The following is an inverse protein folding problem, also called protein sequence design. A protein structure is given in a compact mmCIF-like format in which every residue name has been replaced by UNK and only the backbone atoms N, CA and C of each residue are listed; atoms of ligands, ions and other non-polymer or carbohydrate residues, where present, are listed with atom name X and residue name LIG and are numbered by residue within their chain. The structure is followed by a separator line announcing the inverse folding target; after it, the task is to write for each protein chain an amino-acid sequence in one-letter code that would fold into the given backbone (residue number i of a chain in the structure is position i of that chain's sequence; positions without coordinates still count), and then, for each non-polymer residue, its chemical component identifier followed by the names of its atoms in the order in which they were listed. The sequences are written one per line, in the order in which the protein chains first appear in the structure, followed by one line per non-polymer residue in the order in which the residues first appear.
data_IF_822115739500
#
_entry.id   IF_822115739500
#
_cell.length_a   1.000
_cell.length_b   1.000
_cell.length_c   1.000
_cell.angle_alpha   90.00
_cell.angle_beta   90.00
_cell.angle_gamma   90.00
#
_symmetry.space_group_name_H-M   'P 1'
#
loop_
_entity.id
_entity.type
_entity.pdbx_description
1 polymer ?
#
# COMPACT_ATOMS: atom_id res chain seq x y z
N UNK A 1 55.55 23.36 -3.69
CA UNK A 1 56.31 24.43 -3.96
C UNK A 1 56.29 23.89 -5.83
N UNK A 2 55.48 24.73 -6.22
CA UNK A 2 55.48 25.77 -6.12
C UNK A 2 55.92 27.50 -7.01
N UNK A 3 54.92 28.00 -8.07
CA UNK A 3 53.49 28.58 -8.13
C UNK A 3 53.42 29.54 -8.53
N UNK A 4 52.93 29.69 -9.89
CA UNK A 4 52.65 30.85 -10.13
C UNK A 4 51.21 30.49 -11.70
N UNK A 5 50.27 30.98 -12.05
CA UNK A 5 49.59 32.59 -11.96
C UNK A 5 49.83 33.01 -13.13
N UNK A 6 48.54 33.28 -13.27
CA UNK A 6 46.79 33.58 -13.21
C UNK A 6 46.58 34.11 -14.87
N UNK A 7 45.07 33.43 -14.39
CA UNK A 7 44.09 34.41 -15.01
C UNK A 7 44.22 34.94 -16.53
N UNK A 8 42.93 35.39 -17.18
CA UNK A 8 41.92 34.99 -17.03
C UNK A 8 40.05 36.27 -18.26
N UNK A 9 39.73 35.29 -19.26
CA UNK A 9 38.49 36.12 -19.82
C UNK A 9 38.74 37.72 -20.15
N UNK A 10 37.46 38.23 -21.24
CA UNK A 10 36.21 38.31 -21.35
C UNK A 10 36.51 38.42 -23.05
N UNK A 11 34.61 38.63 -23.45
CA UNK A 11 34.09 38.41 -25.01
C UNK A 11 33.75 39.94 -24.75
N UNK A 12 33.08 40.18 -26.61
CA UNK A 12 32.40 41.09 -27.12
C UNK A 12 32.32 40.89 -28.67
N UNK A 13 31.02 41.74 -28.58
CA UNK A 13 30.11 41.85 -30.11
C UNK A 13 30.33 43.29 -30.51
N UNK A 14 29.79 44.25 -31.13
CA UNK A 14 29.11 43.90 -32.62
C UNK A 14 29.80 44.59 -33.48
N UNK A 15 29.54 45.26 -34.95
CA UNK A 15 28.24 45.66 -35.37
C UNK A 15 28.10 46.62 -36.86
N UNK A 16 26.90 46.17 -37.67
CA UNK A 16 26.79 47.20 -38.28
C UNK A 16 27.05 47.25 -40.00
N UNK A 17 26.80 48.07 -41.34
CA UNK A 17 25.36 48.34 -41.85
C UNK A 17 25.95 48.56 -43.54
N UNK A 18 25.32 49.40 -44.01
CA UNK A 18 23.54 48.76 -44.45
C UNK A 18 22.81 49.64 -46.31
N UNK A 19 22.49 48.91 -46.84
CA UNK A 19 21.91 49.33 -48.47
C UNK A 19 21.47 48.82 -49.65
N UNK A 20 20.66 48.99 -50.24
CA UNK A 20 19.38 49.73 -50.21
C UNK A 20 18.37 49.80 -51.78
N UNK A 21 17.41 49.61 -51.92
CA UNK A 21 16.45 50.16 -53.31
C UNK A 21 16.79 49.07 -54.29
N UNK A 22 16.01 48.96 -55.27
CA UNK A 22 14.26 49.27 -55.02
C UNK A 22 13.41 47.97 -56.02
N UNK A 23 11.87 48.58 -55.66
CA UNK A 23 10.72 48.03 -56.18
C UNK A 23 10.43 47.20 -57.83
N UNK A 24 10.38 46.49 -57.82
CA UNK A 24 8.36 46.93 -57.92
C UNK A 24 7.88 45.48 -59.00
N UNK A 25 6.76 44.85 -58.16
CA UNK A 25 6.36 43.93 -58.90
C UNK A 25 5.13 42.83 -57.95
N UNK A 26 3.70 43.10 -58.33
CA UNK A 26 2.81 42.29 -57.36
C UNK A 26 2.80 40.56 -57.96
N UNK A 27 2.40 39.40 -57.61
CA UNK A 27 1.96 38.50 -58.34
C UNK A 27 2.19 37.62 -57.68
N UNK A 28 0.97 36.84 -57.22
CA UNK A 28 0.46 35.62 -55.96
C UNK A 28 0.79 33.87 -56.45
N UNK A 29 1.49 33.34 -55.58
CA UNK A 29 0.95 32.36 -54.64
C UNK A 29 1.66 31.99 -53.92
N UNK A 30 1.16 31.19 -52.91
CA UNK A 30 1.53 30.34 -51.58
C UNK A 30 2.99 29.74 -52.14
N UNK A 31 3.51 29.57 -51.13
CA UNK A 31 5.24 28.79 -51.09
C UNK A 31 5.22 27.41 -49.94
N UNK A 32 5.40 26.80 -51.26
CA UNK A 32 6.69 25.64 -50.75
C UNK A 32 5.63 24.34 -49.19
N UNK A 33 5.61 23.31 -49.58
CA UNK A 33 5.83 22.28 -48.48
C UNK A 33 6.55 22.20 -47.43
N UNK A 34 6.13 22.36 -45.88
CA UNK A 34 7.32 21.65 -44.99
C UNK A 34 6.49 20.47 -44.53
N UNK A 35 6.95 19.31 -44.06
CA UNK A 35 6.85 17.97 -43.43
C UNK A 35 6.33 18.55 -41.72
N UNK A 36 4.93 19.04 -41.62
CA UNK A 36 3.96 18.69 -40.55
C UNK A 36 2.92 17.59 -40.63
N UNK A 37 3.39 16.38 -40.59
CA UNK A 37 2.48 15.45 -39.96
C UNK A 37 2.70 15.37 -38.59
N UNK A 38 1.67 15.92 -38.19
CA UNK A 38 1.30 16.04 -36.77
C UNK A 38 0.90 14.37 -36.12
N UNK A 39 1.89 13.63 -36.54
CA UNK A 39 1.72 11.93 -35.66
C UNK A 39 0.76 12.30 -34.94
N UNK A 40 -0.37 12.25 -34.97
CA UNK A 40 -0.61 11.50 -33.49
C UNK A 40 -0.09 10.59 -32.67
N UNK A 41 0.86 9.76 -32.01
CA UNK A 41 0.90 8.84 -31.47
C UNK A 41 -0.88 8.48 -30.44
N UNK A 42 -1.28 7.94 -31.81
CA UNK A 42 -2.15 6.98 -30.96
C UNK A 42 -1.50 6.06 -29.62
N UNK A 43 -1.72 6.17 -28.81
CA UNK A 43 -1.36 5.85 -27.75
C UNK A 43 -1.23 4.53 -27.32
N UNK A 44 -0.42 3.39 -28.27
CA UNK A 44 -0.02 2.58 -28.36
C UNK A 44 0.60 1.92 -27.02
N UNK A 45 0.16 2.32 -25.74
CA UNK A 45 -0.07 1.79 -24.74
C UNK A 45 -0.73 0.32 -25.64
N UNK A 46 -0.09 -0.99 -25.94
CA UNK A 46 -0.87 -2.32 -26.30
C UNK A 46 -1.29 -2.37 -24.50
N UNK A 47 -2.40 -2.43 -24.36
CA UNK A 47 -2.82 -2.80 -23.12
C UNK A 47 -2.29 -4.24 -22.62
N UNK A 48 -1.32 -4.57 -22.47
CA UNK A 48 -0.90 -5.79 -21.73
C UNK A 48 -1.99 -6.90 -21.42
N UNK A 49 -2.81 -7.70 -22.14
CA UNK A 49 -3.75 -8.28 -21.73
C UNK A 49 -4.10 -8.75 -20.47
N UNK A 50 -4.76 -8.71 -19.49
CA UNK A 50 -4.53 -9.12 -17.91
C UNK A 50 -4.13 -10.66 -17.77
N UNK A 51 -2.62 -10.87 -17.03
CA UNK A 51 -2.33 -12.15 -17.28
C UNK A 51 -3.82 -12.75 -16.38
N UNK A 52 -4.07 -13.90 -17.08
CA UNK A 52 -5.47 -14.76 -16.32
C UNK A 52 -5.12 -15.25 -15.02
N UNK A 53 -6.02 -16.00 -15.05
CA UNK A 53 -5.81 -16.33 -13.88
C UNK A 53 -5.15 -17.81 -13.28
N UNK A 54 -5.29 -18.53 -14.58
CA UNK A 54 -4.79 -19.74 -15.22
C UNK A 54 -3.14 -19.48 -15.47
N UNK A 55 -2.95 -18.66 -16.27
CA UNK A 55 -1.39 -18.47 -16.67
C UNK A 55 -0.88 -18.24 -15.06
N UNK A 56 -1.24 -17.31 -14.60
CA UNK A 56 -0.89 -17.43 -13.09
C UNK A 56 -0.69 -18.12 -12.33
N UNK A 57 -1.30 -19.13 -11.81
CA UNK A 57 -1.14 -20.54 -11.69
C UNK A 57 -0.13 -21.48 -12.51
N UNK A 58 0.07 -21.42 -13.68
CA UNK A 58 1.07 -22.09 -14.53
C UNK A 58 2.31 -21.48 -13.91
N UNK A 59 2.38 -20.15 -14.20
CA UNK A 59 3.66 -19.13 -13.67
C UNK A 59 4.34 -19.67 -12.47
N UNK A 60 3.42 -19.70 -11.29
CA UNK A 60 4.08 -19.67 -10.11
C UNK A 60 4.31 -21.40 -9.86
N UNK A 61 3.58 -22.28 -10.79
CA UNK A 61 4.40 -23.76 -10.48
C UNK A 61 5.44 -24.17 -11.45
N UNK A 62 5.53 -23.11 -12.29
CA UNK A 62 6.95 -23.26 -12.82
C UNK A 62 8.33 -22.38 -12.72
N UNK A 63 7.85 -21.49 -11.82
CA UNK A 63 8.93 -20.52 -11.12
C UNK A 63 9.22 -21.35 -9.93
N UNK A 64 7.88 -21.61 -9.15
CA UNK A 64 8.19 -22.22 -8.10
C UNK A 64 9.34 -24.25 -8.16
N UNK A 65 9.16 -24.92 -9.44
CA UNK A 65 9.61 -25.86 -9.35
C UNK A 65 11.27 -25.50 -10.01
N UNK A 66 11.18 -24.41 -10.38
CA UNK A 66 12.67 -23.74 -10.83
C UNK A 66 13.07 -23.79 -9.05
N UNK A 67 12.90 -22.94 -8.75
CA UNK A 67 13.43 -22.80 -7.44
C UNK A 67 13.69 -24.10 -6.69
N UNK A 68 12.77 -24.38 -6.42
CA UNK A 68 12.74 -25.69 -5.66
C UNK A 68 14.02 -26.77 -6.03
N UNK A 69 14.24 -26.93 -7.68
CA UNK A 69 15.33 -27.64 -8.60
C UNK A 69 16.53 -27.04 -8.14
N UNK A 70 16.73 -25.52 -8.12
CA UNK A 70 18.09 -24.79 -8.06
C UNK A 70 18.53 -24.71 -6.84
N UNK A 71 17.64 -24.41 -5.86
CA UNK A 71 17.90 -23.50 -4.80
C UNK A 71 18.81 -22.25 -4.41
N UNK A 72 18.49 -21.34 -6.00
CA UNK A 72 18.79 -20.45 -5.82
C UNK A 72 18.00 -19.87 -5.04
N UNK A 73 18.60 -19.05 -3.59
CA UNK A 73 17.88 -18.10 -3.16
C UNK A 73 18.55 -16.28 -3.75
N UNK A 74 18.81 -16.15 -5.09
CA UNK A 74 19.44 -14.69 -5.61
C UNK A 74 18.12 -14.84 -6.45
N UNK A 75 17.86 -15.17 -7.73
CA UNK A 75 17.26 -14.62 -8.85
C UNK A 75 16.05 -16.05 -8.72
N UNK A 76 15.84 -17.63 -8.91
CA UNK A 76 14.80 -18.64 -8.82
C UNK A 76 13.95 -17.85 -7.68
N UNK A 77 14.42 -17.82 -6.63
CA UNK A 77 13.78 -16.93 -5.38
C UNK A 77 12.65 -15.91 -5.71
N UNK A 78 13.42 -15.28 -5.85
CA UNK A 78 12.62 -13.90 -6.43
C UNK A 78 11.50 -13.92 -7.03
N UNK A 79 11.78 -14.70 -8.24
CA UNK A 79 10.70 -14.95 -9.84
C UNK A 79 9.60 -15.98 -8.76
N UNK A 80 9.99 -16.81 -8.03
CA UNK A 80 9.27 -17.84 -7.49
C UNK A 80 7.86 -17.21 -6.44
N UNK A 81 8.77 -15.71 -5.79
CA UNK A 81 7.98 -14.99 -4.88
C UNK A 81 7.24 -13.62 -5.65
N UNK A 82 7.33 -13.46 -6.89
CA UNK A 82 6.95 -12.62 -7.35
C UNK A 82 6.02 -13.13 -8.29
N UNK A 83 5.86 -14.23 -8.35
CA UNK A 83 4.19 -15.01 -9.08
C UNK A 83 3.80 -15.63 -7.99
N UNK A 84 4.18 -15.91 -6.89
CA UNK A 84 3.02 -15.87 -5.66
C UNK A 84 2.32 -14.96 -5.28
N UNK A 85 3.12 -13.66 -5.38
CA UNK A 85 2.53 -12.48 -4.73
C UNK A 85 1.63 -12.24 -6.06
N UNK A 86 1.59 -12.49 -6.97
CA UNK A 86 0.81 -11.97 -8.00
C UNK A 86 -0.06 -12.59 -8.04
N UNK A 87 0.01 -14.34 -7.73
CA UNK A 87 -1.38 -15.46 -7.88
C UNK A 87 -1.86 -14.94 -6.49
N UNK A 88 -1.45 -14.74 -5.75
CA UNK A 88 -2.16 -14.52 -3.90
C UNK A 88 -3.01 -13.29 -4.37
N UNK A 89 -2.76 -12.51 -5.23
CA UNK A 89 -3.63 -10.99 -5.14
C UNK A 89 -5.21 -11.66 -6.53
N UNK A 90 -4.45 -11.97 -7.40
CA UNK A 90 -5.30 -12.22 -8.32
C UNK A 90 -6.61 -13.14 -7.78
N UNK A 91 -6.03 -14.59 -6.83
CA UNK A 91 -7.17 -15.17 -6.07
C UNK A 91 -8.42 -14.43 -5.08
N UNK A 92 -7.08 -13.46 -4.69
CA UNK A 92 -8.09 -12.89 -3.34
C UNK A 92 -9.47 -11.99 -4.46
N UNK A 93 -8.88 -10.95 -5.32
CA UNK A 93 -9.59 -10.28 -5.61
C UNK A 93 -10.87 -11.51 -6.74
N UNK A 94 -10.25 -12.32 -7.45
CA UNK A 94 -11.35 -13.45 -8.00
C UNK A 94 -12.20 -14.36 -6.56
N UNK A 95 -11.48 -14.34 -5.50
CA UNK A 95 -12.70 -14.84 -4.25
C UNK A 95 -13.66 -13.88 -3.94
N UNK A 96 -13.03 -12.45 -3.90
CA UNK A 96 -14.25 -11.24 -3.61
C UNK A 96 -15.56 -11.50 -4.18
N UNK A 97 -15.06 -11.10 -6.06
CA UNK A 97 -15.91 -11.37 -6.50
C UNK A 97 -16.96 -13.23 -6.84
N UNK A 98 -16.64 -14.11 -6.15
CA UNK A 98 -17.41 -14.96 -6.46
C UNK A 98 -18.98 -14.69 -5.00
N UNK A 99 -19.62 -15.31 -5.74
CA UNK A 99 -21.12 -15.36 -4.90
C UNK A 99 -21.30 -15.95 -3.89
N UNK A 100 -21.72 -16.07 -2.73
CA UNK A 100 -21.79 -16.82 -1.61
C UNK A 100 -22.75 -18.13 -1.57
N UNK A 101 -22.31 -18.92 -0.99
CA UNK A 101 -22.71 -20.30 -0.74
C UNK A 101 -21.86 -21.26 -1.89
N UNK A 102 -21.53 -20.73 -2.93
CA UNK A 102 -21.20 -21.31 -4.12
C UNK A 102 -19.50 -22.65 -3.75
N UNK A 103 -19.55 -23.49 -4.21
CA UNK A 103 -18.82 -24.30 -3.73
C UNK A 103 -16.92 -24.49 -4.34
N UNK A 104 -17.12 -23.36 -4.77
CA UNK A 104 -15.46 -22.87 -5.57
C UNK A 104 -14.80 -21.88 -3.94
N UNK A 105 -15.70 -21.17 -3.41
CA UNK A 105 -14.98 -20.24 -2.29
C UNK A 105 -14.14 -21.37 -1.19
N UNK A 106 -14.64 -22.49 -0.97
CA UNK A 106 -13.62 -23.11 0.16
C UNK A 106 -12.68 -23.95 -0.62
N UNK A 107 -12.25 -23.61 -2.25
CA UNK A 107 -11.60 -24.05 -2.91
C UNK A 107 -10.26 -22.60 -3.23
N UNK A 108 -10.75 -21.66 -3.91
CA UNK A 108 -9.88 -20.56 -3.73
C UNK A 108 -9.54 -20.01 -2.06
N UNK A 109 -10.58 -20.04 -1.61
CA UNK A 109 -9.92 -20.09 0.29
C UNK A 109 -8.91 -20.88 0.61
N UNK A 110 -8.83 -22.14 -0.05
CA UNK A 110 -7.57 -23.53 0.23
C UNK A 110 -6.13 -22.74 -0.49
N UNK A 111 -6.65 -22.69 -1.87
CA UNK A 111 -5.81 -22.24 -3.15
C UNK A 111 -4.60 -21.04 -2.18
N UNK A 112 -5.26 -20.03 -1.80
CA UNK A 112 -4.65 -18.81 -1.78
C UNK A 112 -3.91 -19.49 0.00
N UNK A 113 -4.46 -20.02 0.89
CA UNK A 113 -3.76 -20.68 2.13
C UNK A 113 -2.43 -21.45 1.97
N UNK A 114 -2.53 -22.30 0.82
CA UNK A 114 -1.42 -23.18 0.27
C UNK A 114 -0.60 -22.60 -0.43
N UNK A 115 -0.50 -21.25 -1.34
CA UNK A 115 0.80 -20.39 -1.90
C UNK A 115 0.71 -19.76 -1.20
N UNK A 116 0.14 -18.93 -0.03
CA UNK A 116 0.81 -18.12 1.01
C UNK A 116 1.93 -18.79 2.53
N UNK A 117 1.50 -20.19 2.60
CA UNK A 117 2.33 -21.12 2.86
C UNK A 117 3.16 -21.47 2.09
N UNK A 118 3.43 -21.73 1.30
CA UNK A 118 4.43 -22.12 -0.23
C UNK A 118 5.65 -21.18 -0.08
N UNK A 119 5.14 -19.88 0.37
CA UNK A 119 5.35 -18.53 0.02
C UNK A 119 6.33 -18.01 1.42
N UNK A 120 5.56 -17.73 2.55
CA UNK A 120 5.67 -17.47 3.67
C UNK A 120 6.82 -18.81 4.42
N UNK A 121 6.81 -19.68 3.85
CA UNK A 121 8.21 -20.42 4.84
C UNK A 121 7.58 -20.56 6.62
N UNK A 122 8.59 -20.76 7.47
CA UNK A 122 8.73 -21.01 8.71
C UNK A 122 8.53 -19.91 9.73
N UNK A 123 7.22 -19.76 10.26
CA UNK A 123 6.96 -19.22 11.23
C UNK A 123 7.78 -18.35 12.04
N UNK A 124 8.94 -18.24 12.30
CA UNK A 124 10.12 -18.09 12.95
C UNK A 124 11.19 -17.51 12.43
N UNK A 125 10.61 -17.09 11.00
CA UNK A 125 11.70 -16.32 9.83
C UNK A 125 11.21 -14.89 9.47
N UNK A 126 12.30 -14.34 9.34
CA UNK A 126 12.04 -12.57 8.53
C UNK A 126 11.33 -12.90 7.39
N UNK A 127 11.36 -13.69 6.99
CA UNK A 127 10.53 -13.89 5.45
C UNK A 127 9.43 -14.28 5.59
N UNK A 128 9.40 -15.09 7.03
CA UNK A 128 7.66 -14.97 7.02
C UNK A 128 6.44 -13.59 7.64
N UNK A 129 7.71 -13.23 8.39
CA UNK A 129 7.50 -11.62 8.88
C UNK A 129 7.17 -10.77 7.32
N UNK A 130 7.97 -10.38 6.55
CA UNK A 130 8.09 -10.00 5.79
C UNK A 130 6.60 -10.45 4.35
N UNK A 131 6.60 -12.01 4.49
CA UNK A 131 5.07 -12.33 3.70
C UNK A 131 4.12 -11.82 4.60
N UNK A 132 4.06 -12.03 5.79
CA UNK A 132 2.73 -11.17 6.48
C UNK A 132 2.08 -9.96 6.01
N UNK A 133 3.59 -9.33 5.96
CA UNK A 133 3.55 -7.48 5.78
C UNK A 133 2.67 -7.66 4.46
N UNK A 134 3.81 -8.29 3.39
CA UNK A 134 2.98 -8.48 2.10
C UNK A 134 1.27 -8.38 2.01
N UNK A 135 1.13 -9.66 2.97
CA UNK A 135 -0.37 -10.24 2.66
C UNK A 135 -1.77 -9.09 3.68
N UNK A 136 -0.96 -8.76 4.75
CA UNK A 136 -1.42 -7.32 5.30
C UNK A 136 -1.95 -6.06 4.57
N UNK A 137 -0.87 -5.54 3.55
CA UNK A 137 -0.89 -4.81 2.87
C UNK A 137 -2.17 -5.31 1.66
N UNK A 138 -1.78 -6.66 1.38
CA UNK A 138 -3.05 -7.02 0.10
C UNK A 138 -4.48 -6.83 0.50
N UNK A 139 -4.60 -7.84 1.78
CA UNK A 139 -5.98 -7.73 2.07
C UNK A 139 -6.74 -6.20 2.64
N UNK A 140 -5.83 -5.09 2.69
CA UNK A 140 -6.29 -4.10 3.05
C UNK A 140 -7.34 -3.64 2.36
N UNK A 141 -7.30 -3.20 0.86
CA UNK A 141 -8.31 -2.31 0.12
C UNK A 141 -9.77 -3.16 0.18
N UNK A 142 -9.47 -4.57 0.22
CA UNK A 142 -10.43 -5.37 0.67
C UNK A 142 -11.29 -5.37 1.81
N UNK A 143 -10.71 -5.00 2.88
CA UNK A 143 -10.87 -4.57 4.42
C UNK A 143 -11.48 -3.13 4.66
N UNK A 144 -10.75 -2.20 3.82
CA UNK A 144 -10.94 -0.86 4.00
C UNK A 144 -12.72 -0.32 3.14
N UNK A 145 -13.17 -1.33 2.43
CA UNK A 145 -13.90 -1.41 1.61
C UNK A 145 -15.62 -1.47 2.52
N UNK A 146 -16.18 -1.00 2.37
CA UNK A 146 -16.96 -0.75 3.17
C UNK A 146 -18.31 -2.35 2.77
N UNK A 147 -19.02 -2.23 1.46
CA UNK A 147 -19.44 -3.52 1.42
C UNK A 147 -18.94 -5.47 1.63
N UNK A 148 -17.96 -5.10 2.49
CA UNK A 148 -17.02 -6.39 2.85
C UNK A 148 -18.20 -7.01 3.73
N UNK A 149 -18.28 -8.45 3.23
CA UNK A 149 -19.54 -9.56 4.00
C UNK A 149 -18.48 -9.77 5.26
N UNK A 150 -19.51 -10.03 6.25
CA UNK A 150 -19.06 -10.46 7.48
C UNK A 150 -18.21 -12.10 7.75
N UNK A 151 -18.62 -12.59 6.97
CA UNK A 151 -17.86 -13.97 6.81
C UNK A 151 -16.39 -13.84 5.81
N UNK A 152 -16.71 -12.89 4.89
CA UNK A 152 -15.64 -12.65 4.04
C UNK A 152 -14.44 -12.46 5.33
N UNK A 153 -14.49 -11.28 5.95
CA UNK A 153 -13.81 -10.74 7.18
C UNK A 153 -13.80 -11.33 8.05
N UNK A 154 -13.55 -12.80 7.92
CA UNK A 154 -13.44 -13.97 9.30
C UNK A 154 -12.53 -14.46 8.31
N UNK A 155 -12.55 -14.74 6.89
CA UNK A 155 -11.05 -15.34 5.90
C UNK A 155 -9.80 -14.84 5.96
N UNK A 156 -10.28 -12.78 5.93
CA UNK A 156 -9.44 -12.48 6.16
C UNK A 156 -8.52 -12.25 7.74
N UNK A 157 -9.55 -12.18 8.70
CA UNK A 157 -9.27 -12.19 9.94
C UNK A 157 -8.57 -13.34 10.29
N UNK A 158 -8.01 -14.79 9.68
CA UNK A 158 -6.88 -15.74 9.60
C UNK A 158 -5.96 -15.26 8.71
N UNK A 159 -6.17 -14.43 8.08
CA UNK A 159 -4.65 -14.60 7.32
C UNK A 159 -4.22 -13.03 7.47
N UNK A 160 -5.20 -12.26 8.68
CA UNK A 160 -4.06 -11.34 8.89
C UNK A 160 -3.62 -11.39 10.72
N UNK A 161 -4.08 -12.63 11.06
CA UNK A 161 -3.53 -12.94 12.24
C UNK A 161 -1.75 -12.51 13.13
N UNK A 162 -1.77 -11.76 13.87
CA UNK A 162 -0.55 -11.37 14.53
C UNK A 162 0.29 -12.37 15.06
N UNK A 163 1.64 -12.74 14.27
CA UNK A 163 2.57 -13.86 14.99
C UNK A 163 2.95 -13.42 16.27
N UNK A 164 3.89 -14.41 16.55
CA UNK A 164 4.25 -14.18 18.23
C UNK A 164 5.27 -13.06 18.55
N UNK A 165 6.20 -12.81 17.18
CA UNK A 165 6.77 -11.75 17.66
C UNK A 165 6.48 -10.50 17.57
N UNK A 166 5.39 -10.42 17.19
CA UNK A 166 4.73 -9.07 17.35
C UNK A 166 3.50 -9.13 18.41
N UNK A 167 3.81 -10.57 19.34
CA UNK A 167 2.63 -10.34 20.68
C UNK A 167 3.89 -10.42 21.36
N UNK A 168 5.01 -10.80 21.46
CA UNK A 168 6.32 -10.03 22.05
C UNK A 168 6.44 -8.45 22.65
N UNK A 169 6.44 -7.49 21.07
CA UNK A 169 6.73 -6.33 21.17
C UNK A 169 5.36 -5.51 21.84
N UNK A 170 4.10 -6.61 21.92
CA UNK A 170 3.08 -5.70 22.65
C UNK A 170 3.28 -6.02 23.73
N UNK A 171 4.33 -7.12 24.50
CA UNK A 171 4.62 -7.26 26.12
C UNK A 171 5.62 -6.61 25.91
N UNK A 172 6.70 -6.29 25.27
CA UNK A 172 7.31 -5.13 25.54
C UNK A 172 7.07 -3.72 26.29
N UNK A 173 6.18 -3.13 25.13
CA UNK A 173 5.53 -1.95 25.09
C UNK A 173 4.59 -1.66 26.02
N UNK A 174 4.00 -2.66 26.60
CA UNK A 174 3.37 -2.54 27.89
C UNK A 174 4.12 -2.47 29.70
N UNK A 175 5.45 -2.87 29.24
CA UNK A 175 6.46 -1.88 29.76
C UNK A 175 7.33 -0.41 29.59
N UNK A 176 6.64 0.59 28.78
CA UNK A 176 7.61 1.69 28.15
C UNK A 176 8.48 1.33 27.30
N UNK A 177 8.64 0.05 27.14
CA UNK A 177 9.91 -0.31 26.00
C UNK A 177 9.49 0.33 24.85
N UNK A 178 10.38 1.30 23.84
CA UNK A 178 10.14 1.19 22.78
C UNK A 178 10.37 0.07 21.33
N UNK A 179 9.60 -0.11 20.54
CA UNK A 179 9.80 -1.22 19.77
C UNK A 179 10.00 -0.98 18.31
N UNK A 180 10.60 -2.27 17.98
CA UNK A 180 10.54 -2.03 16.17
C UNK A 180 9.26 -2.15 15.67
N UNK A 181 8.88 -1.43 14.42
CA UNK A 181 7.51 -1.27 14.01
C UNK A 181 7.10 -2.22 12.91
N UNK A 182 8.19 -3.54 13.05
CA UNK A 182 7.64 -4.90 12.45
C UNK A 182 6.55 -5.48 12.42
N UNK A 183 5.48 -5.65 11.63
CA UNK A 183 4.24 -5.79 11.48
C UNK A 183 2.97 -5.17 12.66
N UNK A 184 3.45 -3.64 12.24
CA UNK A 184 2.40 -2.96 12.55
C UNK A 184 1.33 -2.99 11.42
N UNK A 185 1.72 -2.86 10.72
CA UNK A 185 0.87 -3.12 9.42
C UNK A 185 -0.28 -4.49 9.29
N UNK A 186 0.93 -5.48 10.52
CA UNK A 186 -0.44 -6.38 10.45
C UNK A 186 -1.17 -6.27 11.14
N UNK A 187 -1.09 -5.67 12.46
CA UNK A 187 -2.23 -5.27 13.40
C UNK A 187 -3.18 -4.39 13.14
N UNK A 188 -2.64 -3.33 12.25
CA UNK A 188 -3.61 -2.49 11.39
C UNK A 188 -4.94 -3.16 10.90
N UNK A 189 -4.38 -4.25 9.78
CA UNK A 189 -5.06 -4.93 8.86
C UNK A 189 -6.15 -5.64 10.02
N UNK A 190 -5.16 -6.80 11.13
CA UNK A 190 -6.09 -7.59 11.71
C UNK A 190 -7.14 -7.18 12.17
N UNK A 191 -6.81 -5.65 13.16
CA UNK A 191 -7.89 -4.95 13.83
C UNK A 191 -8.86 -4.57 13.17
N UNK A 192 -8.97 -4.03 12.05
CA UNK A 192 -9.91 -3.81 11.18
C UNK A 192 -10.65 -5.35 10.62
N UNK A 193 -10.12 -6.36 10.53
CA UNK A 193 -10.66 -7.75 10.01
C UNK A 193 -11.84 -8.18 11.53
N UNK A 194 -10.90 -7.46 12.51
CA UNK A 194 -11.84 -7.98 14.08
C UNK A 194 -13.27 -6.83 13.92
N UNK A 195 -12.72 -5.75 13.53
CA UNK A 195 -14.14 -4.77 13.41
C UNK A 195 -15.50 -5.76 12.47
N UNK A 196 -14.87 -5.78 11.23
CA UNK A 196 -15.60 -6.49 10.07
C UNK A 196 -15.85 -7.80 10.40
N UNK A 197 -15.51 -8.61 11.00
CA UNK A 197 -16.05 -9.75 11.74
C UNK A 197 -17.00 -9.33 13.06
N UNK A 198 -16.84 -8.35 13.43
CA UNK A 198 -17.94 -8.31 14.68
C UNK A 198 -17.73 -8.67 16.08
N UNK A 199 -16.34 -8.67 16.02
CA UNK A 199 -15.32 -9.12 16.91
C UNK A 199 -14.85 -7.79 18.03
N UNK A 200 -15.86 -7.10 18.18
CA UNK A 200 -15.49 -5.58 19.35
C UNK A 200 -14.29 -5.30 20.47
N UNK A 201 -14.82 -6.53 20.71
CA UNK A 201 -13.86 -6.33 21.78
C UNK A 201 -12.20 -6.58 21.96
N UNK A 202 -11.75 -7.80 21.01
CA UNK A 202 -10.94 -8.07 19.93
C UNK A 202 -10.15 -6.78 19.64
N UNK A 203 -11.03 -6.30 18.54
CA UNK A 203 -10.60 -4.67 17.89
C UNK A 203 -10.01 -3.80 19.03
N UNK A 204 -10.95 -3.68 19.95
CA UNK A 204 -10.69 -2.20 20.26
C UNK A 204 -9.32 -2.62 21.28
N UNK A 205 -9.19 -4.33 21.60
CA UNK A 205 -7.69 -4.45 22.39
C UNK A 205 -6.74 -4.47 21.52
N UNK A 206 -6.85 -4.69 20.48
CA UNK A 206 -6.07 -4.79 19.26
C UNK A 206 -5.63 -3.28 18.57
N UNK A 207 -6.49 -2.23 18.77
CA UNK A 207 -6.16 -0.90 18.58
C UNK A 207 -5.73 -0.24 19.64
N UNK A 208 -5.79 -0.87 21.09
CA UNK A 208 -5.34 -0.16 22.29
C UNK A 208 -3.75 -0.57 21.76
N UNK A 209 -3.46 -1.74 21.85
CA UNK A 209 -2.23 -2.25 22.11
C UNK A 209 -1.24 -1.29 20.82
N UNK A 210 -1.60 -1.13 19.47
CA UNK A 210 -0.85 -0.97 18.39
C UNK A 210 -0.93 0.74 18.83
N UNK A 211 -2.05 1.90 19.03
CA UNK A 211 -1.73 3.05 19.71
C UNK A 211 -0.71 3.11 20.85
N UNK A 212 -0.44 2.17 21.80
CA UNK A 212 0.30 2.25 22.78
C UNK A 212 1.95 2.23 22.32
N UNK A 213 1.80 1.23 21.39
CA UNK A 213 3.24 1.17 21.21
C UNK A 213 3.87 2.51 19.97
N UNK A 214 2.87 2.60 19.01
CA UNK A 214 2.97 3.99 18.28
C UNK A 214 3.20 5.27 19.49
N UNK A 215 2.77 5.40 20.33
CA UNK A 215 2.83 6.36 21.22
C UNK A 215 4.35 6.54 22.19
N UNK A 216 4.23 5.31 21.85
CA UNK A 216 5.46 4.70 22.74
C UNK A 216 6.87 5.17 22.25
N UNK A 217 6.62 4.28 21.27
CA UNK A 217 8.25 5.03 19.94
C UNK A 217 8.31 6.52 19.70
N UNK A 218 6.57 7.29 19.25
CA UNK A 218 6.91 8.70 19.07
C UNK A 218 7.55 9.30 20.57
N UNK A 219 6.98 8.95 21.56
CA UNK A 219 7.51 9.66 22.69
C UNK A 219 9.11 9.66 22.46
N UNK A 220 9.71 8.71 22.56
CA UNK A 220 10.77 8.40 22.33
C UNK A 220 12.20 8.82 20.80
N UNK A 221 11.49 9.06 19.98
CA UNK A 221 11.80 9.59 19.10
C UNK A 221 11.10 9.95 18.05
N UNK A 222 10.34 11.47 18.69
CA UNK A 222 9.91 12.46 18.13
C UNK A 222 10.02 12.90 16.71
N UNK A 223 10.75 12.77 15.89
CA UNK A 223 11.78 13.17 15.23
C UNK A 223 11.74 11.96 13.82
N UNK A 224 12.31 10.93 14.32
CA UNK A 224 12.63 9.37 13.55
C UNK A 224 11.60 9.41 12.50
N UNK A 225 11.76 9.15 11.19
CA UNK A 225 10.89 8.09 10.24
C UNK A 225 10.86 6.72 10.81
N UNK A 226 9.85 6.13 10.49
CA UNK A 226 9.53 4.69 10.64
C UNK A 226 10.56 3.71 10.32
N UNK A 227 11.79 3.64 10.33
CA UNK A 227 12.54 2.49 9.37
C UNK A 227 11.82 1.18 9.08
N UNK A 228 11.40 0.33 8.31
CA UNK A 228 10.85 -0.49 8.02
C UNK A 228 11.77 -1.42 7.08
N UNK A 229 13.19 -0.91 6.80
CA UNK A 229 14.16 -1.35 5.61
C UNK A 229 13.33 -1.51 4.12
N UNK A 230 14.15 -1.76 3.22
CA UNK A 230 13.38 -1.80 1.26
C UNK A 230 12.17 -2.50 1.27
N UNK A 231 12.53 -3.39 1.91
CA UNK A 231 11.15 -4.52 2.28
C UNK A 231 9.82 -4.01 2.51
N UNK A 232 9.41 -2.64 3.15
CA UNK A 232 8.69 -2.29 3.31
C UNK A 232 7.70 -2.01 1.97
N UNK A 233 8.35 -1.86 0.56
CA UNK A 233 8.00 -1.08 -0.81
C UNK A 233 7.61 0.11 -0.36
N UNK A 234 7.09 0.58 -1.59
CA UNK A 234 6.93 2.26 -1.78
C UNK A 234 5.59 2.58 -1.12
N UNK A 235 5.90 2.75 0.22
CA UNK A 235 5.02 3.21 1.27
C UNK A 235 3.71 2.44 1.83
N UNK A 236 3.13 2.30 2.70
CA UNK A 236 1.92 2.46 3.67
C UNK A 236 2.57 2.86 5.26
N UNK A 237 2.16 3.76 6.09
CA UNK A 237 2.44 4.58 7.09
C UNK A 237 3.62 4.94 7.68
N UNK A 238 3.89 6.11 7.09
CA UNK A 238 5.39 6.70 6.46
C UNK A 238 6.12 7.32 7.91
N UNK A 239 5.38 7.70 8.99
CA UNK A 239 5.50 7.69 9.99
C UNK A 239 4.49 7.78 11.53
N UNK A 240 4.85 8.07 12.83
CA UNK A 240 4.04 7.63 13.37
C UNK A 240 2.89 8.09 13.61
N UNK A 241 2.67 9.39 12.99
CA UNK A 241 1.45 10.05 12.75
C UNK A 241 0.31 9.41 11.73
N UNK A 242 0.57 9.00 11.47
CA UNK A 242 -0.10 7.77 9.99
C UNK A 242 -0.57 7.27 10.71
N UNK A 243 0.11 6.24 11.67
CA UNK A 243 -0.26 5.14 12.53
C UNK A 243 -1.59 5.59 13.69
N UNK A 244 -0.92 7.02 14.41
CA UNK A 244 -2.09 7.52 15.25
C UNK A 244 -3.42 7.70 14.55
N UNK A 245 -3.33 8.45 13.45
CA UNK A 245 -4.79 8.88 12.62
C UNK A 245 -5.03 7.46 12.46
N UNK A 246 -4.57 6.03 12.07
CA UNK A 246 -5.63 4.59 11.58
C UNK A 246 -5.92 4.24 12.67
N UNK A 247 -5.01 4.51 14.13
CA UNK A 247 -5.69 3.83 15.02
C UNK A 247 -6.89 4.64 15.75
N UNK A 248 -7.11 6.37 15.34
CA UNK A 248 -7.81 6.71 15.80
C UNK A 248 -9.22 6.60 14.57
N UNK A 249 -8.99 6.55 13.43
CA UNK A 249 -10.11 5.92 12.26
C UNK A 249 -10.77 4.36 12.79
N UNK A 250 -9.64 3.64 13.31
CA UNK A 250 -10.25 2.40 13.33
C UNK A 250 -11.08 2.21 14.78
N UNK A 251 -11.03 2.96 15.63
CA UNK A 251 -11.58 3.48 16.25
C UNK A 251 -13.04 3.71 16.32
N UNK A 252 -13.07 4.93 15.38
CA UNK A 252 -14.13 5.45 14.77
C UNK A 252 -15.12 5.07 14.11
N UNK A 253 -14.52 4.05 13.09
CA UNK A 253 -15.15 2.84 12.70
C UNK A 253 -15.95 2.09 12.98
N UNK A 254 -15.37 1.15 14.05
CA UNK A 254 -15.52 0.53 15.07
C UNK A 254 -16.72 1.31 16.36
N UNK A 255 -16.51 2.47 16.90
CA UNK A 255 -18.04 3.03 17.45
C UNK A 255 -19.26 3.46 16.43
N UNK A 256 -18.59 4.09 15.11
CA UNK A 256 -20.26 3.81 14.23
C UNK A 256 -20.44 2.56 13.84
N UNK A 257 -19.82 1.67 13.68
CA UNK A 257 -20.83 0.21 13.72
C UNK A 257 -21.49 -0.08 15.17
N UNK A 258 -20.62 -0.22 16.17
CA UNK A 258 -21.89 -0.15 17.65
C UNK A 258 -22.70 0.82 17.80
N UNK A 259 -22.96 1.96 17.01
CA UNK A 259 -24.10 2.77 17.30
C UNK A 259 -23.14 4.28 18.36
N UNK A 260 -22.27 4.04 18.50
CA UNK A 260 -22.01 4.96 19.21
C UNK A 260 -21.35 6.06 18.58
N UNK A 261 -22.29 7.03 18.53
CA UNK A 261 -22.37 8.45 17.85
C UNK A 261 -21.32 9.47 18.12
N UNK A 262 -20.94 9.38 19.55
CA UNK A 262 -20.29 10.47 20.10
C UNK A 262 -18.87 10.11 19.70
N UNK A 263 -18.73 8.86 20.22
CA UNK A 263 -17.53 8.25 20.19
C UNK A 263 -16.83 8.27 18.88
N UNK A 264 -17.59 7.48 18.16
CA UNK A 264 -17.27 8.12 16.49
C UNK A 264 -17.04 9.52 16.26
N UNK A 265 -17.52 10.38 16.48
CA UNK A 265 -17.03 11.68 16.28
C UNK A 265 -15.90 12.22 17.37
N UNK A 266 -15.91 11.79 18.13
CA UNK A 266 -14.58 11.80 18.92
C UNK A 266 -13.33 11.72 18.16
N UNK A 267 -13.11 10.55 17.88
CA UNK A 267 -12.46 9.64 17.02
C UNK A 267 -11.80 10.43 15.63
N UNK A 268 -12.87 10.72 15.11
CA UNK A 268 -12.85 11.21 13.46
C UNK A 268 -12.65 12.85 14.17
N UNK A 269 -12.65 13.34 14.87
CA UNK A 269 -11.74 14.62 14.74
C UNK A 269 -10.59 14.37 15.92
N UNK A 270 -10.53 13.72 16.47
CA UNK A 270 -8.95 13.22 16.68
C UNK A 270 -8.03 13.13 15.21
N UNK A 271 -8.85 12.03 14.88
CA UNK A 271 -7.79 11.97 13.36
C UNK A 271 -7.30 13.03 12.46
N UNK A 272 -8.28 13.33 12.50
CA UNK A 272 -7.91 15.37 11.82
C UNK A 272 -7.07 16.04 12.26
N UNK A 273 -7.12 16.27 13.94
CA UNK A 273 -6.15 17.13 14.83
C UNK A 273 -5.57 16.47 14.86
N UNK A 274 -4.35 15.02 14.48
CA UNK A 274 -2.84 14.52 14.25
C UNK A 274 -2.15 15.27 13.01
N UNK A 275 -2.89 15.53 12.04
CA UNK A 275 -2.70 16.19 10.56
C UNK A 275 -3.74 16.41 10.10
N UNK A 276 -3.52 17.46 8.77
CA UNK A 276 -4.99 18.07 8.43
C UNK A 276 -4.95 17.08 7.12
N UNK A 277 -4.44 16.34 6.38
CA UNK A 277 -4.32 15.32 5.47
C UNK A 277 -4.57 14.40 6.41
N UNK A 278 -5.93 13.21 6.43
CA UNK A 278 -5.53 11.55 6.40
C UNK A 278 -4.12 11.05 5.90
N UNK A 279 -4.16 9.80 6.30
CA UNK A 279 -3.20 8.84 5.59
C UNK A 279 -4.22 8.57 4.69
N UNK A 280 -3.80 7.24 3.26
CA UNK A 280 -4.59 6.74 2.68
C UNK A 280 -5.44 5.63 3.25
N UNK A 281 -4.72 5.23 4.38
CA UNK A 281 -5.49 4.10 4.90
C UNK A 281 -6.52 4.56 6.08
N UNK A 282 -6.37 5.90 7.01
CA UNK A 282 -7.22 6.07 7.39
C UNK A 282 -8.23 7.07 6.81
N UNK A 283 -7.92 7.22 5.44
CA UNK A 283 -9.20 8.37 4.73
C UNK A 283 -10.53 7.46 4.40
N UNK A 284 -10.72 6.55 4.09
CA UNK A 284 -11.63 5.43 3.82
C UNK A 284 -12.83 4.73 4.66
N UNK A 285 -12.25 4.94 5.63
CA UNK A 285 -12.71 4.09 7.31
C UNK A 285 -12.94 5.67 8.31
N UNK A 286 -12.47 6.85 7.97
CA UNK A 286 -13.13 7.88 8.45
C UNK A 286 -13.96 8.41 7.53
N UNK A 287 -14.49 8.02 5.98
CA UNK A 287 -15.19 8.53 5.22
C UNK A 287 -17.01 7.84 5.42
N UNK A 288 -16.57 6.44 5.76
CA UNK A 288 -17.41 5.50 6.05
C UNK A 288 -18.02 5.88 7.52
N UNK A 289 -16.88 6.06 8.41
CA UNK A 289 -17.54 6.03 9.81
C UNK A 289 -18.37 7.74 9.69
N UNK A 290 -18.53 8.51 9.01
CA UNK A 290 -18.81 9.83 8.66
C UNK A 290 -20.33 9.81 7.96
N UNK A 291 -20.50 8.48 7.08
CA UNK A 291 -21.28 8.23 6.62
C UNK A 291 -22.75 7.68 7.79
N UNK A 292 -21.79 6.43 8.38
CA UNK A 292 -22.76 6.20 9.19
C UNK A 292 -23.27 6.25 10.65
N UNK A 293 -22.62 7.82 11.38
CA UNK A 293 -22.80 8.45 11.87
C UNK A 293 -23.94 9.68 11.42
N UNK A 294 -24.02 10.33 9.70
CA UNK A 294 -24.95 10.53 9.41
C UNK A 294 -26.76 10.00 9.09
N UNK A 295 -26.24 9.00 8.71
CA UNK A 295 -27.46 8.09 8.15
C UNK A 295 -28.49 7.87 9.40
N UNK A 296 -27.93 7.63 10.28
CA UNK A 296 -28.46 6.88 11.55
C UNK A 296 -29.34 8.49 12.15
N UNK A 297 -30.21 9.63 11.23
CA UNK A 297 -30.35 10.54 11.99
C UNK A 297 -32.23 10.65 11.23
N UNK A 298 -32.52 9.63 10.34
CA UNK A 298 -33.47 9.73 9.87
C UNK A 298 -34.47 8.82 10.00
#
# INVERSE_FOLDING_TARGET
MGDTGTAALIAGFPALRSGISRRLGSGAFILACVLWVAAFPQSARAEAEAETLEQLRQRHQEARATFAKTKDYGKAYKESREAAHKLISALLDHWRTLPDGVAGVPVVCREIRIVYKEMAGSPLTERHNIEKSFLARTVWPLLADDDLRPDQAVFLLELTKPQMGVRMNDRKARRGEPTEPLGWDVQGAHALALIRSGNDKKARDEITNLHGKVSINRAHNPRGSLDYGPEAGDGRYRDYTDYLQLCEALHALQAAIAHDREGARKHIAKARKLREALSPEATPLVAEAARRVKMDKD
#
